data_IF_208384894910
#
_entry.id   IF_208384894910
#
_cell.length_a   1.000
_cell.length_b   1.000
_cell.length_c   1.000
_cell.angle_alpha   90.00
_cell.angle_beta   90.00
_cell.angle_gamma   90.00
#
_symmetry.space_group_name_H-M   'P 1'
#
loop_
_entity.id
_entity.type
_entity.pdbx_description
1 polymer ?
#
# COMPACT_ATOMS: atom_id res chain seq x y z
N UNK A 1 -2.75 22.44 -5.74
CA UNK A 1 -3.84 22.31 -6.73
C UNK A 1 -4.18 23.43 -7.67
N UNK A 2 -4.90 24.59 -7.43
CA UNK A 2 -5.27 25.50 -8.03
C UNK A 2 -4.14 26.44 -8.83
N UNK A 3 -2.74 26.50 -7.94
CA UNK A 3 -1.79 26.67 -8.59
C UNK A 3 -0.78 26.45 -9.47
N UNK A 4 -1.01 24.80 -10.04
CA UNK A 4 -0.69 24.12 -10.91
C UNK A 4 -1.12 23.59 -12.08
N UNK A 5 -2.49 23.96 -12.22
CA UNK A 5 -3.05 23.29 -13.25
C UNK A 5 -3.83 24.59 -13.89
N UNK A 6 -3.67 24.62 -15.76
CA UNK A 6 -4.00 25.55 -16.45
C UNK A 6 -5.04 25.44 -17.45
N UNK A 7 -5.63 25.98 -18.00
CA UNK A 7 -6.26 25.90 -19.29
C UNK A 7 -5.47 25.10 -20.62
N UNK A 8 -5.77 23.85 -21.29
CA UNK A 8 -4.27 23.36 -22.12
C UNK A 8 -3.75 22.44 -21.31
N UNK A 9 -3.70 22.09 -19.88
CA UNK A 9 -2.76 21.09 -19.33
C UNK A 9 -3.44 19.89 -19.77
N UNK A 10 -2.39 18.98 -19.75
CA UNK A 10 -3.10 17.19 -20.26
C UNK A 10 -2.56 17.06 -19.27
N UNK A 11 -3.64 16.01 -18.23
CA UNK A 11 -3.87 15.56 -17.19
C UNK A 11 -4.08 13.75 -17.02
N UNK A 12 -3.44 13.13 -16.59
CA UNK A 12 -3.36 11.61 -16.45
C UNK A 12 -4.55 11.42 -15.61
N UNK A 13 -5.56 10.86 -16.28
CA UNK A 13 -6.93 10.52 -15.12
C UNK A 13 -7.28 8.83 -14.93
N UNK A 14 -6.65 8.02 -14.00
CA UNK A 14 -6.76 6.71 -13.59
C UNK A 14 -8.22 6.32 -14.66
N UNK A 15 -9.16 6.75 -14.88
CA UNK A 15 -9.85 5.86 -15.85
C UNK A 15 -10.12 6.63 -17.26
N UNK A 16 -10.04 7.80 -17.26
CA UNK A 16 -9.93 8.26 -18.88
C UNK A 16 -8.48 8.68 -19.43
N UNK A 17 -7.40 7.80 -19.30
CA UNK A 17 -5.90 7.83 -19.19
C UNK A 17 -6.04 9.56 -19.77
N UNK A 18 -5.29 9.79 -21.09
CA UNK A 18 -5.10 11.17 -21.07
C UNK A 18 -5.93 12.23 -21.64
N UNK A 19 -6.39 13.24 -20.57
CA UNK A 19 -7.51 14.35 -20.21
C UNK A 19 -6.85 15.89 -20.86
N UNK A 20 -7.63 16.52 -21.36
CA UNK A 20 -7.03 17.66 -21.82
C UNK A 20 -8.21 18.78 -20.78
N UNK A 21 -7.34 19.50 -20.22
CA UNK A 21 -8.44 20.83 -18.77
C UNK A 21 -8.40 21.71 -20.41
N UNK A 22 -10.32 22.38 -20.15
CA UNK A 22 -10.86 22.91 -20.88
C UNK A 22 -11.25 24.24 -20.54
N UNK A 23 -11.26 24.10 -19.04
CA UNK A 23 -11.76 25.24 -18.03
C UNK A 23 -11.62 24.97 -16.53
N UNK A 24 -11.34 25.81 -16.28
CA UNK A 24 -11.65 25.99 -14.67
C UNK A 24 -11.93 27.18 -14.25
N UNK A 25 -12.98 27.06 -13.39
CA UNK A 25 -13.43 28.15 -12.54
C UNK A 25 -13.51 28.29 -11.05
N UNK A 26 -13.89 28.74 -10.18
CA UNK A 26 -14.06 28.58 -8.75
C UNK A 26 -14.31 26.56 -7.97
N UNK A 27 -13.36 26.27 -7.82
CA UNK A 27 -13.44 24.90 -7.55
C UNK A 27 -14.01 23.54 -8.64
N UNK A 28 -14.00 24.12 -9.54
CA UNK A 28 -14.12 23.02 -10.44
C UNK A 28 -13.53 22.76 -11.57
N UNK A 29 -12.89 21.90 -12.42
CA UNK A 29 -12.64 21.46 -13.83
C UNK A 29 -13.02 21.05 -14.85
N UNK A 30 -13.11 21.20 -15.84
CA UNK A 30 -13.52 20.69 -16.94
C UNK A 30 -12.61 20.37 -17.96
N UNK A 31 -12.76 18.81 -18.05
CA UNK A 31 -11.79 18.27 -19.11
C UNK A 31 -12.24 17.56 -20.43
N UNK A 32 -11.73 17.77 -21.31
CA UNK A 32 -12.23 17.06 -22.81
C UNK A 32 -11.46 15.45 -22.92
N UNK A 33 -12.52 14.26 -22.40
CA UNK A 33 -12.27 13.06 -22.38
C UNK A 33 -12.58 12.41 -23.76
N UNK A 34 -12.62 13.27 -24.95
CA UNK A 34 -12.77 12.84 -26.27
C UNK A 34 -13.97 12.34 -26.85
N UNK A 35 -14.26 10.57 -27.25
CA UNK A 35 -15.19 10.06 -27.56
C UNK A 35 -16.76 10.41 -26.42
N UNK A 36 -15.72 10.50 -25.35
CA UNK A 36 -17.10 10.64 -23.74
C UNK A 36 -17.44 12.26 -23.43
N UNK A 37 -17.10 12.95 -24.30
CA UNK A 37 -17.29 14.35 -24.09
C UNK A 37 -16.86 15.41 -23.14
N UNK A 38 -17.49 16.63 -22.84
CA UNK A 38 -16.52 17.41 -21.34
C UNK A 38 -17.14 16.78 -20.07
N UNK A 39 -16.23 16.46 -19.38
CA UNK A 39 -16.49 16.34 -18.11
C UNK A 39 -16.26 17.47 -16.97
N UNK A 40 -17.00 17.60 -16.15
CA UNK A 40 -16.90 18.44 -14.96
C UNK A 40 -16.66 18.04 -13.64
N UNK A 41 -15.28 18.50 -12.97
CA UNK A 41 -15.37 17.45 -11.51
C UNK A 41 -14.93 19.08 -10.56
N UNK A 42 -15.21 18.39 -9.31
CA UNK A 42 -14.30 19.23 -8.06
C UNK A 42 -12.60 19.11 -8.25
N UNK A 43 -12.20 20.27 -7.97
CA UNK A 43 -10.66 20.38 -7.83
C UNK A 43 -9.99 19.48 -7.14
N UNK A 44 -10.79 19.44 -6.02
CA UNK A 44 -10.69 18.54 -4.66
C UNK A 44 -10.50 17.40 -4.60
N UNK A 45 -11.61 17.02 -5.70
CA UNK A 45 -12.03 15.75 -5.85
C UNK A 45 -11.01 14.71 -7.35
N UNK A 46 -10.72 15.58 -7.85
CA UNK A 46 -10.29 15.15 -9.47
C UNK A 46 -9.00 13.99 -9.09
N UNK A 47 -9.57 12.72 -9.46
CA UNK A 47 -8.72 11.18 -9.36
C UNK A 47 -9.79 10.31 -8.06
N UNK A 48 -10.80 10.87 -7.76
CA UNK A 48 -11.93 9.75 -7.47
C UNK A 48 -13.38 10.34 -8.61
N UNK A 49 -14.08 8.89 -9.14
CA UNK A 49 -14.45 9.11 -10.41
C UNK A 49 -15.90 8.49 -10.10
N UNK A 50 -17.24 8.99 -11.15
CA UNK A 50 -17.60 8.92 -11.98
C UNK A 50 -18.52 9.43 -13.48
N UNK A 51 -18.12 9.15 -14.40
CA UNK A 51 -18.96 10.07 -15.54
C UNK A 51 -20.78 10.40 -15.07
N UNK A 52 -21.10 11.63 -15.92
CA UNK A 52 -22.67 11.28 -16.22
C UNK A 52 -23.05 11.13 -17.07
N UNK A 53 -23.92 9.84 -17.55
CA UNK A 53 -24.59 9.58 -18.91
C UNK A 53 -25.80 11.25 -18.83
N UNK A 54 -25.85 11.20 -20.38
CA UNK A 54 -26.64 12.42 -20.81
C UNK A 54 -28.24 12.70 -20.44
N UNK A 55 -29.08 11.14 -19.96
CA UNK A 55 -30.11 10.67 -19.27
C UNK A 55 -30.21 11.90 -17.91
N UNK A 56 -28.57 12.09 -17.19
CA UNK A 56 -28.84 12.27 -16.04
C UNK A 56 -28.75 14.47 -16.10
N UNK A 57 -28.56 15.13 -17.12
CA UNK A 57 -28.65 16.27 -17.07
C UNK A 57 -29.67 16.82 -16.38
N UNK A 58 -29.87 17.26 -15.28
CA UNK A 58 -30.86 18.24 -14.48
C UNK A 58 -31.31 17.31 -13.06
N UNK A 59 -30.41 16.14 -12.89
CA UNK A 59 -30.32 15.98 -11.01
C UNK A 59 -29.56 16.63 -10.46
N UNK A 60 -30.26 17.23 -9.23
CA UNK A 60 -29.81 17.85 -7.97
C UNK A 60 -29.78 16.59 -6.91
N UNK A 61 -28.82 16.57 -6.34
CA UNK A 61 -28.48 16.03 -4.67
C UNK A 61 -28.39 17.11 -3.40
N UNK A 62 -28.86 17.40 -2.24
CA UNK A 62 -28.64 17.93 -1.22
C UNK A 62 -27.49 17.57 -0.76
N UNK A 63 -27.47 16.61 -0.51
CA UNK A 63 -26.26 16.03 0.47
C UNK A 63 -24.94 14.93 -0.18
N UNK A 64 -24.14 14.75 0.38
CA UNK A 64 -23.12 14.19 -0.48
C UNK A 64 -23.10 12.79 -0.17
N UNK A 65 -23.54 12.16 0.50
CA UNK A 65 -23.88 10.65 1.18
C UNK A 65 -24.99 10.24 -0.39
N UNK A 66 -26.11 11.07 -0.80
CA UNK A 66 -27.26 10.77 -1.65
C UNK A 66 -26.81 10.95 -3.37
N UNK A 67 -26.13 11.80 -3.38
CA UNK A 67 -25.14 11.40 -4.63
C UNK A 67 -24.03 10.21 -4.54
N UNK A 68 -23.67 9.70 -3.34
CA UNK A 68 -22.69 8.55 -3.39
C UNK A 68 -23.74 7.17 -3.41
N UNK A 69 -24.65 7.13 -2.77
CA UNK A 69 -25.51 6.13 -2.95
C UNK A 69 -26.15 5.84 -4.69
N UNK A 70 -26.19 7.24 -5.28
CA UNK A 70 -26.81 7.18 -6.26
C UNK A 70 -25.97 6.56 -7.38
N UNK A 71 -24.85 6.73 -7.56
CA UNK A 71 -23.52 6.46 -7.86
C UNK A 71 -23.25 4.82 -7.82
N UNK A 72 -23.45 4.75 -6.80
CA UNK A 72 -23.13 3.48 -6.39
C UNK A 72 -24.00 1.86 -7.06
N UNK A 73 -25.61 2.74 -7.26
CA UNK A 73 -26.71 2.04 -7.29
C UNK A 73 -26.43 1.89 -9.39
N UNK A 74 -26.55 2.86 -9.66
CA UNK A 74 -26.44 2.95 -11.38
C UNK A 74 -25.08 1.46 -11.75
N UNK A 75 -24.19 1.84 -11.09
CA UNK A 75 -22.83 0.84 -10.94
C UNK A 75 -23.33 -0.39 -11.26
N UNK A 76 -24.10 -1.03 -10.51
CA UNK A 76 -24.84 -2.11 -10.45
C UNK A 76 -25.32 -2.77 -11.56
N UNK A 77 -26.51 -1.57 -12.11
CA UNK A 77 -27.22 -1.85 -12.87
C UNK A 77 -27.05 -2.41 -14.35
N UNK A 78 -25.35 -2.06 -14.59
CA UNK A 78 -24.32 -2.38 -15.78
C UNK A 78 -23.61 -3.17 -15.88
N UNK A 79 -24.16 -4.16 -15.15
CA UNK A 79 -22.77 -5.41 -14.96
C UNK A 79 -23.12 -6.55 -15.08
N UNK A 80 -24.92 -6.95 -15.71
CA UNK A 80 -24.61 -7.98 -16.47
C UNK A 80 -23.97 -8.56 -17.58
N UNK A 81 -23.40 -9.52 -17.13
CA UNK A 81 -22.02 -10.01 -17.15
C UNK A 81 -21.65 -10.60 -19.03
N UNK A 82 -20.22 -9.56 -19.60
CA UNK A 82 -19.52 -9.89 -20.45
C UNK A 82 -18.26 -10.69 -19.99
N UNK A 83 -18.23 -11.92 -20.13
CA UNK A 83 -17.02 -13.17 -19.61
C UNK A 83 -16.29 -12.62 -20.60
N UNK A 84 -14.89 -12.43 -19.83
CA UNK A 84 -13.86 -12.45 -20.92
C UNK A 84 -12.49 -13.01 -20.02
N UNK A 85 -11.93 -14.74 -20.42
CA UNK A 85 -11.07 -15.41 -19.92
C UNK A 85 -9.65 -14.68 -20.75
N UNK A 86 -8.94 -15.14 -19.32
CA UNK A 86 -7.52 -15.89 -19.38
C UNK A 86 -6.59 -15.15 -18.65
N UNK A 87 -5.55 -16.10 -17.15
CA UNK A 87 -5.20 -15.71 -16.14
C UNK A 87 -3.42 -15.14 -17.35
N UNK A 88 -3.53 -15.98 -18.29
CA UNK A 88 -2.17 -15.25 -19.32
C UNK A 88 -1.92 -13.55 -19.78
N UNK A 89 -3.12 -12.95 -19.79
CA UNK A 89 -3.09 -11.68 -20.02
C UNK A 89 -2.83 -10.94 -18.61
N UNK A 90 -3.12 -11.48 -17.54
CA UNK A 90 -2.72 -10.76 -16.47
C UNK A 90 -1.80 -11.26 -15.87
N UNK A 91 -1.01 -12.06 -16.33
CA UNK A 91 0.60 -12.49 -15.63
C UNK A 91 1.18 -11.73 -16.50
N UNK A 92 1.28 -11.61 -18.01
CA UNK A 92 1.98 -10.46 -18.71
C UNK A 92 1.61 -9.35 -18.70
N UNK A 93 0.97 -8.52 -18.08
CA UNK A 93 0.91 -7.56 -17.40
C UNK A 93 1.24 -7.02 -16.22
N UNK A 94 0.87 -7.94 -15.44
CA UNK A 94 1.95 -7.72 -13.87
C UNK A 94 3.42 -7.93 -13.94
N UNK A 95 3.71 -8.54 -15.26
CA UNK A 95 5.03 -8.79 -15.83
C UNK A 95 6.05 -7.11 -16.37
N UNK A 96 5.12 -6.64 -17.37
CA UNK A 96 5.18 -5.64 -17.65
C UNK A 96 5.07 -3.99 -17.29
N UNK A 97 4.16 -3.81 -16.27
CA UNK A 97 4.08 -3.04 -14.92
C UNK A 97 5.35 -3.03 -14.31
N UNK A 98 5.88 -4.68 -13.35
CA UNK A 98 7.31 -4.44 -12.97
C UNK A 98 8.37 -4.10 -13.57
N UNK A 99 8.16 -4.27 -14.97
CA UNK A 99 9.50 -3.94 -15.53
C UNK A 99 9.36 -2.17 -15.81
N UNK A 100 8.40 -1.60 -16.15
CA UNK A 100 8.09 -0.42 -16.48
C UNK A 100 7.94 0.43 -15.11
N UNK A 101 8.08 -0.16 -14.12
CA UNK A 101 8.11 0.35 -13.13
C UNK A 101 9.26 1.36 -12.14
N UNK A 102 10.33 -0.78 -12.53
CA UNK A 102 11.63 -0.18 -12.17
C UNK A 102 12.74 0.72 -12.78
N UNK A 103 12.36 0.33 -14.20
CA UNK A 103 13.10 1.27 -15.29
C UNK A 103 12.87 2.71 -14.80
N UNK A 104 11.53 3.26 -14.46
CA UNK A 104 11.61 4.94 -13.94
C UNK A 104 12.08 5.28 -12.55
N UNK A 105 12.16 4.39 -11.48
CA UNK A 105 13.39 4.37 -10.44
C UNK A 105 14.71 4.33 -10.78
N UNK A 106 14.99 3.76 -12.00
CA UNK A 106 16.87 3.77 -12.60
C UNK A 106 16.35 5.40 -13.16
N UNK A 107 15.48 5.75 -13.79
CA UNK A 107 15.45 7.31 -14.80
C UNK A 107 15.96 8.17 -13.16
N UNK A 108 15.44 7.74 -12.13
CA UNK A 108 15.28 8.82 -11.15
C UNK A 108 16.94 9.09 -10.35
N UNK A 109 17.63 7.86 -10.73
CA UNK A 109 18.46 7.79 -9.81
C UNK A 109 19.92 8.06 -11.00
N UNK A 110 19.87 7.89 -12.02
CA UNK A 110 20.15 8.85 -13.07
C UNK A 110 20.29 10.29 -12.91
N UNK A 111 19.43 11.07 -12.35
CA UNK A 111 19.32 12.47 -12.88
C UNK A 111 19.47 13.12 -11.42
N UNK A 112 20.11 14.25 -11.10
CA UNK A 112 19.98 14.70 -9.64
C UNK A 112 18.56 15.46 -10.18
N UNK A 113 17.94 15.55 -8.89
CA UNK A 113 16.61 15.60 -8.85
C UNK A 113 16.44 17.52 -8.86
N UNK A 114 17.15 18.13 -8.55
CA UNK A 114 17.05 19.68 -8.71
C UNK A 114 17.04 20.04 -10.21
N UNK A 115 17.34 19.19 -11.27
CA UNK A 115 17.27 19.19 -13.00
C UNK A 115 15.84 19.01 -13.40
N UNK A 116 15.34 17.92 -12.56
CA UNK A 116 14.04 17.42 -13.24
C UNK A 116 12.99 18.73 -12.54
N UNK A 117 12.91 19.18 -11.43
CA UNK A 117 12.26 19.54 -10.99
C UNK A 117 12.26 21.15 -11.58
N UNK A 118 13.29 21.73 -12.56
CA UNK A 118 13.47 22.92 -12.82
C UNK A 118 13.37 22.53 -14.00
N UNK A 119 12.49 21.51 -15.15
CA UNK A 119 11.75 21.14 -16.13
C UNK A 119 13.30 21.46 -17.50
N UNK A 120 14.35 21.32 -16.46
CA UNK A 120 15.69 21.48 -17.48
C UNK A 120 15.81 19.52 -18.28
N UNK A 121 15.02 18.94 -17.47
CA UNK A 121 14.86 17.16 -18.74
C UNK A 121 14.10 16.81 -18.67
N UNK A 122 13.43 15.96 -19.26
CA UNK A 122 11.97 15.65 -19.56
C UNK A 122 12.55 14.17 -19.57
N UNK A 123 11.89 13.42 -19.22
CA UNK A 123 12.15 11.67 -19.13
C UNK A 123 10.79 11.26 -19.69
N UNK A 124 10.66 9.83 -20.30
CA UNK A 124 9.50 9.29 -21.12
C UNK A 124 10.41 7.76 -21.13
N UNK A 125 9.37 6.95 -20.82
CA UNK A 125 9.61 5.52 -21.45
C UNK A 125 8.57 5.06 -22.86
N UNK A 126 9.36 4.58 -23.80
CA UNK A 126 8.73 4.10 -24.88
C UNK A 126 9.33 2.82 -25.56
N UNK A 127 8.10 1.95 -25.14
CA UNK A 127 8.79 0.54 -25.54
C UNK A 127 9.75 -0.41 -24.63
N UNK A 128 9.61 -0.06 -23.48
CA UNK A 128 11.12 -0.41 -22.43
C UNK A 128 12.29 0.24 -22.59
N UNK A 129 12.23 1.61 -23.50
CA UNK A 129 13.48 2.36 -23.12
C UNK A 129 13.55 3.77 -22.43
N UNK A 130 14.51 4.19 -22.27
CA UNK A 130 14.39 5.47 -21.69
C UNK A 130 14.68 6.76 -22.68
N UNK A 131 13.55 7.60 -22.60
CA UNK A 131 14.05 8.96 -23.61
C UNK A 131 14.12 10.01 -22.65
N UNK A 132 15.82 10.35 -22.75
CA UNK A 132 15.29 11.95 -22.17
C UNK A 132 16.03 13.06 -22.62
N UNK A 133 15.20 14.25 -22.49
CA UNK A 133 14.92 15.09 -23.32
C UNK A 133 15.37 16.03 -22.50
N UNK A 134 16.99 16.93 -22.68
CA UNK A 134 17.83 17.75 -22.07
C UNK A 134 17.89 19.39 -22.48
N UNK A 135 17.38 20.46 -21.74
CA UNK A 135 17.16 21.92 -22.27
C UNK A 135 18.47 22.84 -21.74
N UNK A 136 19.69 23.17 -22.58
CA UNK A 136 20.66 23.19 -22.02
C UNK A 136 20.38 24.71 -22.03
N UNK A 137 20.28 25.92 -21.14
CA UNK A 137 20.75 27.45 -21.05
C UNK A 137 22.47 27.62 -21.60
N UNK A 138 22.48 27.65 -22.84
CA UNK A 138 23.27 28.39 -23.07
C UNK A 138 23.47 29.43 -24.54
N UNK A 139 23.57 30.72 -24.45
CA UNK A 139 23.61 32.00 -25.50
C UNK A 139 22.80 31.16 -26.78
N UNK A 140 21.39 32.05 -26.52
CA UNK A 140 20.63 32.10 -27.89
C UNK A 140 20.41 31.70 -28.79
N UNK A 141 20.25 29.83 -28.83
CA UNK A 141 20.07 28.95 -29.27
C UNK A 141 19.71 27.89 -28.30
N UNK A 142 18.19 27.52 -27.94
CA UNK A 142 17.97 26.45 -27.29
C UNK A 142 18.44 24.82 -27.77
N UNK A 143 19.33 24.58 -27.39
CA UNK A 143 19.36 23.07 -28.54
C UNK A 143 19.06 22.37 -27.09
N UNK A 144 18.28 21.34 -27.81
CA UNK A 144 17.09 19.97 -27.73
C UNK A 144 18.14 18.74 -27.70
N UNK A 145 18.84 18.14 -26.35
CA UNK A 145 19.48 16.85 -26.74
C UNK A 145 18.51 15.80 -25.91
N UNK A 146 18.25 14.84 -27.48
CA UNK A 146 17.96 13.73 -27.09
C UNK A 146 18.80 12.19 -26.77
N UNK A 147 18.53 11.89 -25.62
CA UNK A 147 19.10 10.46 -25.74
C UNK A 147 18.56 9.14 -25.40
N UNK A 148 18.83 8.54 -25.75
CA UNK A 148 17.76 7.06 -25.59
C UNK A 148 18.78 5.83 -25.07
N UNK A 149 18.49 5.34 -23.85
CA UNK A 149 19.32 4.26 -23.14
C UNK A 149 18.04 3.12 -22.97
N UNK A 150 18.81 2.15 -23.40
CA UNK A 150 18.41 0.90 -23.14
C UNK A 150 18.33 -0.11 -21.80
N UNK A 151 17.76 0.31 -21.01
CA UNK A 151 18.02 -0.43 -19.64
C UNK A 151 18.63 -1.97 -19.30
N UNK A 152 19.90 -2.24 -19.05
CA UNK A 152 20.12 -3.32 -18.94
C UNK A 152 19.28 -4.27 -18.03
N UNK A 153 18.67 -5.33 -19.01
CA UNK A 153 17.96 -6.23 -18.76
C UNK A 153 18.64 -7.26 -17.36
N UNK A 154 19.86 -7.19 -18.08
CA UNK A 154 20.45 -8.49 -16.89
C UNK A 154 20.94 -8.44 -15.75
N UNK A 155 21.54 -6.67 -15.74
CA UNK A 155 21.91 -6.23 -14.22
C UNK A 155 20.94 -6.08 -13.93
N UNK A 156 19.59 -5.35 -13.78
CA UNK A 156 18.27 -5.30 -13.37
C UNK A 156 17.96 -6.30 -12.92
N UNK A 157 17.71 -7.99 -13.14
CA UNK A 157 17.86 -9.29 -12.89
C UNK A 157 18.70 -9.33 -11.86
N UNK A 158 20.17 -9.20 -12.10
CA UNK A 158 21.04 -9.57 -10.86
C UNK A 158 21.30 -8.53 -9.46
N UNK A 159 20.17 -7.18 -9.77
CA UNK A 159 20.37 -6.30 -8.63
C UNK A 159 19.53 -6.68 -7.63
N UNK A 160 18.47 -6.92 -8.33
CA UNK A 160 16.99 -7.57 -7.61
C UNK A 160 16.96 -8.68 -7.19
N UNK A 161 18.29 -9.70 -7.56
CA UNK A 161 18.69 -11.20 -7.07
C UNK A 161 19.44 -10.93 -5.96
N UNK A 162 20.05 -9.73 -5.94
CA UNK A 162 21.05 -9.42 -4.96
C UNK A 162 20.84 -8.50 -3.62
N UNK A 163 19.46 -7.83 -3.91
CA UNK A 163 18.46 -7.35 -3.07
C UNK A 163 17.61 -8.57 -1.93
N UNK A 164 17.63 -9.40 -2.63
CA UNK A 164 16.58 -10.37 -2.17
C UNK A 164 17.70 -11.38 -1.17
N UNK A 165 18.79 -11.45 -1.66
CA UNK A 165 20.29 -12.54 -1.08
C UNK A 165 20.26 -11.58 0.48
N UNK A 166 20.17 -10.76 0.35
CA UNK A 166 20.95 -9.84 1.35
C UNK A 166 19.40 -9.61 2.43
N UNK A 167 18.12 -9.52 1.57
CA UNK A 167 16.52 -9.61 2.45
C UNK A 167 16.95 -11.11 3.50
N UNK A 168 16.83 -12.08 3.14
CA UNK A 168 17.00 -13.57 3.32
C UNK A 168 18.39 -13.33 4.31
N UNK A 169 19.41 -12.80 4.19
CA UNK A 169 20.39 -13.04 5.64
C UNK A 169 19.97 -12.13 6.54
N UNK A 170 19.66 -11.23 6.32
CA UNK A 170 18.81 -10.34 7.67
C UNK A 170 17.38 -11.27 8.20
N UNK A 171 16.89 -11.31 7.41
CA UNK A 171 15.90 -12.25 7.81
C UNK A 171 16.51 -13.76 9.06
N UNK A 172 17.13 -14.43 8.66
CA UNK A 172 18.03 -15.60 8.77
C UNK A 172 18.94 -15.23 10.03
N UNK A 173 19.90 -14.13 9.79
CA UNK A 173 20.60 -13.70 11.04
C UNK A 173 19.66 -13.41 12.24
N UNK A 174 19.07 -12.20 11.87
CA UNK A 174 17.84 -12.21 12.83
C UNK A 174 16.94 -12.96 13.54
N UNK A 175 16.85 -13.83 13.15
CA UNK A 175 15.45 -15.01 13.21
C UNK A 175 14.52 -15.11 13.65
N UNK A 176 14.23 -14.02 12.40
CA UNK A 176 12.51 -13.75 12.21
C UNK A 176 12.18 -14.81 11.46
N UNK A 177 11.11 -15.11 12.32
CA UNK A 177 9.62 -16.84 12.00
C UNK A 177 8.57 -16.54 10.83
N UNK A 178 8.16 -15.29 11.60
CA UNK A 178 6.68 -14.79 11.49
C UNK A 178 6.17 -13.21 11.32
N UNK A 179 5.39 -12.90 10.54
CA UNK A 179 4.92 -11.38 10.63
C UNK A 179 3.78 -11.55 11.10
N UNK A 180 3.59 -10.29 11.70
CA UNK A 180 1.96 -10.68 12.50
C UNK A 180 1.24 -9.84 12.06
N UNK A 181 0.13 -10.06 11.83
CA UNK A 181 -1.23 -9.27 11.48
C UNK A 181 -2.41 -9.45 12.44
N UNK A 182 -2.58 -8.21 12.80
CA UNK A 182 -4.15 -8.38 14.04
C UNK A 182 -5.20 -8.09 13.24
N UNK A 183 -6.32 -8.72 13.70
CA UNK A 183 -7.98 -8.57 12.96
C UNK A 183 -9.01 -8.48 14.06
N UNK A 184 -10.28 -8.10 13.39
CA UNK A 184 -11.63 -8.71 13.87
C UNK A 184 -11.79 -9.81 13.56
N UNK A 185 -12.47 -10.36 14.45
CA UNK A 185 -12.85 -11.89 14.67
C UNK A 185 -13.51 -12.17 13.11
N UNK A 186 -14.27 -11.24 13.02
CA UNK A 186 -15.51 -11.40 12.16
C UNK A 186 -15.17 -11.17 11.09
N UNK A 187 -13.98 -10.55 10.97
CA UNK A 187 -13.01 -11.23 9.26
C UNK A 187 -12.40 -12.14 8.85
N UNK A 188 -12.80 -13.07 10.32
CA UNK A 188 -11.37 -14.49 10.03
C UNK A 188 -11.99 -15.53 9.17
N UNK A 189 -13.26 -15.88 8.94
CA UNK A 189 -14.12 -16.69 8.45
C UNK A 189 -13.63 -16.10 6.42
N UNK A 190 -13.51 -14.95 6.07
CA UNK A 190 -13.77 -14.89 4.65
C UNK A 190 -11.70 -14.91 4.85
N UNK A 191 -10.88 -14.70 6.22
CA UNK A 191 -9.03 -14.59 5.82
C UNK A 191 -9.23 -16.33 5.30
N UNK A 192 -9.61 -17.07 6.28
CA UNK A 192 -9.66 -18.58 5.97
C UNK A 192 -9.91 -18.98 4.52
N UNK A 193 -10.91 -18.50 3.85
CA UNK A 193 -11.33 -18.96 2.59
C UNK A 193 -10.65 -18.38 1.49
N UNK A 194 -10.16 -17.26 1.71
CA UNK A 194 -9.10 -16.21 0.64
C UNK A 194 -8.10 -15.72 0.83
N UNK A 195 -7.03 -15.95 2.26
CA UNK A 195 -6.29 -15.54 2.36
C UNK A 195 -6.41 -13.97 2.95
N UNK A 196 -5.22 -13.74 3.55
CA UNK A 196 -5.68 -12.06 3.46
C UNK A 196 -5.24 -10.79 2.36
N UNK A 197 -6.56 -10.37 2.29
CA UNK A 197 -6.97 -9.53 0.98
C UNK A 197 -7.11 -8.00 1.49
N UNK A 198 -6.21 -7.26 0.39
CA UNK A 198 -6.19 -5.49 0.57
C UNK A 198 -7.60 -5.21 0.62
N UNK A 199 -7.77 -4.10 1.24
CA UNK A 199 -8.82 -2.91 1.16
C UNK A 199 -9.54 -2.64 0.05
N UNK A 200 -8.65 -2.63 -1.04
CA UNK A 200 -8.65 -2.36 -2.59
C UNK A 200 -9.59 -3.37 -3.02
N UNK A 201 -8.90 -4.31 -2.65
CA UNK A 201 -9.29 -5.55 -2.96
C UNK A 201 -10.53 -6.46 -2.90
N UNK A 202 -10.81 -5.93 -1.34
CA UNK A 202 -11.98 -6.84 -0.80
C UNK A 202 -13.06 -5.56 -1.54
N UNK A 203 -12.86 -4.57 -1.46
CA UNK A 203 -13.97 -3.64 -2.27
C UNK A 203 -14.19 -3.90 -3.57
N UNK A 204 -12.83 -4.17 -4.17
CA UNK A 204 -13.18 -4.62 -6.26
C UNK A 204 -13.77 -6.08 -6.12
N UNK A 205 -14.06 -6.83 -5.21
CA UNK A 205 -14.63 -7.90 -5.10
C UNK A 205 -15.96 -8.37 -4.03
N UNK A 206 -16.60 -7.15 -3.94
CA UNK A 206 -17.67 -7.03 -2.80
C UNK A 206 -17.97 -7.78 -1.88
N UNK A 207 -16.37 -7.97 -1.29
CA UNK A 207 -16.70 -9.16 0.26
C UNK A 207 -16.50 -7.82 1.48
N UNK A 208 -17.68 -8.12 2.53
CA UNK A 208 -17.81 -7.71 3.49
C UNK A 208 -16.68 -7.88 4.31
N UNK A 209 -16.45 -6.81 5.19
CA UNK A 209 -15.00 -6.94 6.37
C UNK A 209 -15.22 -5.56 7.15
N UNK A 210 -14.90 -5.61 8.40
CA UNK A 210 -14.58 -4.65 9.46
C UNK A 210 -12.96 -4.22 9.30
N UNK A 211 -13.00 -3.01 8.73
CA UNK A 211 -11.77 -2.25 8.76
C UNK A 211 -11.74 -1.56 10.13
N UNK A 212 -10.26 -2.14 11.02
CA UNK A 212 -9.46 -1.64 11.98
C UNK A 212 -9.43 -0.31 11.84
N UNK A 213 -8.67 0.37 10.69
CA UNK A 213 -8.36 2.23 10.60
C UNK A 213 -8.81 2.28 9.26
N UNK A 214 -10.02 3.29 9.51
CA UNK A 214 -10.57 3.62 8.04
C UNK A 214 -10.04 4.99 7.66
N UNK A 215 -8.87 5.57 8.43
CA UNK A 215 -8.24 6.81 7.43
C UNK A 215 -7.22 6.35 6.48
N UNK A 216 -6.93 5.29 6.76
CA UNK A 216 -5.44 4.37 6.58
C UNK A 216 -4.34 5.50 5.88
N UNK A 217 -4.10 6.21 6.73
CA UNK A 217 -3.14 7.32 6.49
C UNK A 217 -1.46 7.69 5.61
N UNK A 218 -1.34 6.08 5.72
CA UNK A 218 -0.41 5.35 4.34
C UNK A 218 -0.68 5.82 3.23
N UNK A 219 -2.19 5.33 2.76
CA UNK A 219 -2.34 5.23 1.20
C UNK A 219 -2.17 4.00 0.66
N UNK A 220 -1.75 3.32 1.38
CA UNK A 220 -1.34 2.20 0.44
C UNK A 220 -2.39 1.29 1.11
N UNK A 221 -3.42 1.51 0.55
CA UNK A 221 -4.76 0.35 0.52
C UNK A 221 -4.84 -0.78 -0.31
N UNK A 222 -3.51 -0.91 -1.29
CA UNK A 222 -3.30 -2.20 -1.69
C UNK A 222 -2.37 -3.12 -1.14
N UNK A 223 -2.12 -2.66 0.27
CA UNK A 223 -1.31 -3.68 0.81
C UNK A 223 -1.70 -3.98 2.27
N UNK A 224 -1.43 -5.15 2.57
CA UNK A 224 -1.47 -5.36 4.41
C UNK A 224 -0.72 -5.00 5.12
N UNK A 225 -0.69 -4.50 6.33
CA UNK A 225 -0.08 -4.00 7.31
C UNK A 225 0.53 -5.11 8.32
N UNK A 226 1.41 -5.26 8.51
CA UNK A 226 2.44 -6.78 9.48
C UNK A 226 3.20 -5.54 10.32
N UNK A 227 3.48 -6.74 11.68
CA UNK A 227 4.28 -5.99 12.17
C UNK A 227 5.48 -6.91 12.00
N UNK A 228 6.59 -7.23 12.84
CA UNK A 228 7.38 -8.55 13.06
C UNK A 228 7.72 -8.94 14.10
N UNK A 229 7.84 -10.12 14.18
CA UNK A 229 7.99 -11.41 15.12
C UNK A 229 6.28 -10.79 16.41
N UNK A 230 5.83 -9.54 16.95
CA UNK A 230 5.10 -8.90 17.02
C UNK A 230 4.38 -8.04 17.33
N UNK A 231 2.89 -8.15 17.53
CA UNK A 231 2.03 -7.27 16.93
C UNK A 231 2.50 -5.55 17.23
N UNK A 232 2.16 -4.76 16.67
CA UNK A 232 2.14 -3.73 16.70
C UNK A 232 1.21 -3.14 18.24
N UNK A 233 1.75 -3.27 19.30
CA UNK A 233 0.81 -3.34 20.61
C UNK A 233 0.19 -2.19 20.98
N UNK A 234 0.74 -1.18 20.67
CA UNK A 234 0.66 0.59 21.14
C UNK A 234 -0.94 0.59 20.13
N UNK A 235 -0.58 0.32 18.95
CA UNK A 235 -2.07 0.48 17.69
C UNK A 235 -2.96 -0.73 17.99
N UNK A 236 -2.60 -1.63 18.07
CA UNK A 236 -3.60 -2.88 18.57
C UNK A 236 -4.11 -2.66 19.76
N UNK A 237 -3.52 -2.14 21.34
CA UNK A 237 -4.07 -1.41 22.28
C UNK A 237 -5.64 -0.42 22.16
N UNK A 238 -4.68 0.70 21.05
CA UNK A 238 -5.33 1.69 20.94
C UNK A 238 -6.79 1.36 20.06
N UNK A 239 -7.05 0.59 19.12
CA UNK A 239 -8.30 -0.31 18.44
C UNK A 239 -9.26 -1.08 19.87
N UNK A 240 -8.40 -1.85 20.47
CA UNK A 240 -9.35 -2.37 21.66
C UNK A 240 -10.07 -1.27 22.29
N UNK A 241 -9.60 -0.14 22.67
CA UNK A 241 -9.75 0.59 23.24
C UNK A 241 -11.14 1.66 22.85
N UNK A 242 -10.53 1.53 21.43
CA UNK A 242 -12.18 2.60 20.31
C UNK A 242 -13.49 1.71 20.59
N UNK A 243 -12.91 0.58 20.64
CA UNK A 243 -14.00 -1.11 20.60
C UNK A 243 -13.92 -1.93 21.18
N UNK A 244 -14.37 -2.34 22.95
CA UNK A 244 -13.54 -2.88 24.00
C UNK A 244 -14.86 -3.86 24.10
N UNK A 245 -16.24 -3.76 23.54
CA UNK A 245 -16.71 -5.14 23.34
C UNK A 245 -16.48 -6.26 21.89
N UNK A 246 -15.56 -5.56 21.03
CA UNK A 246 -15.10 -6.35 19.51
C UNK A 246 -13.78 -6.94 20.20
N UNK A 247 -14.25 -8.52 19.37
CA UNK A 247 -13.08 -9.54 19.73
C UNK A 247 -12.04 -9.27 18.20
N UNK A 248 -11.16 -9.67 19.21
CA UNK A 248 -9.55 -9.84 17.84
C UNK A 248 -9.01 -11.43 17.73
N UNK A 249 -8.52 -11.39 16.58
CA UNK A 249 -7.93 -12.38 16.43
C UNK A 249 -6.21 -12.14 15.99
N UNK A 250 -4.93 -12.49 16.61
CA UNK A 250 -3.70 -12.24 15.81
C UNK A 250 -2.92 -13.58 14.56
N UNK A 251 -2.68 -13.18 13.48
CA UNK A 251 -2.38 -13.73 12.63
C UNK A 251 -1.37 -13.71 12.35
N UNK A 252 -0.59 -15.31 12.85
CA UNK A 252 1.27 -15.42 12.44
C UNK A 252 1.45 -15.48 10.52
N UNK A 253 1.89 -14.76 10.15
CA UNK A 253 2.31 -15.15 8.85
C UNK A 253 3.73 -15.77 8.48
N UNK A 254 3.86 -16.79 7.44
CA UNK A 254 5.49 -17.13 7.19
C UNK A 254 5.98 -15.73 6.53
N UNK A 255 7.16 -15.50 7.51
CA UNK A 255 8.14 -15.09 6.79
C UNK A 255 8.40 -15.14 5.13
N UNK A 256 8.04 -16.37 4.30
CA UNK A 256 8.25 -16.23 3.34
C UNK A 256 7.45 -15.49 2.27
N UNK A 257 6.60 -14.54 2.76
CA UNK A 257 5.57 -13.95 1.69
C UNK A 257 6.93 -12.93 1.34
N UNK A 258 7.76 -12.55 2.23
CA UNK A 258 8.26 -11.87 1.26
C UNK A 258 9.61 -11.89 0.74
N UNK A 259 9.72 -13.62 0.11
CA UNK A 259 10.36 -13.90 -1.10
C UNK A 259 9.45 -14.00 -2.19
N UNK A 260 7.83 -14.15 -1.82
CA UNK A 260 7.27 -14.14 -3.15
C UNK A 260 7.51 -13.36 -4.17
N UNK A 261 6.92 -13.91 -5.62
CA UNK A 261 7.38 -13.28 -7.05
C UNK A 261 5.73 -12.50 -6.95
N UNK A 262 4.75 -12.64 -6.08
CA UNK A 262 3.31 -12.11 -6.44
C UNK A 262 3.20 -10.71 -5.88
N UNK A 263 4.45 -10.24 -4.80
CA UNK A 263 4.00 -9.04 -3.65
C UNK A 263 5.45 -8.29 -3.63
N UNK A 264 5.21 -6.80 -3.10
CA UNK A 264 6.34 -6.62 -3.17
C UNK A 264 6.38 -5.65 -1.56
N UNK A 265 7.18 -6.06 -0.36
CA UNK A 265 7.14 -5.74 0.86
C UNK A 265 7.97 -4.36 0.92
N UNK A 266 7.00 -3.54 1.74
CA UNK A 266 7.88 -1.96 2.43
C UNK A 266 8.60 -2.28 3.59
N UNK A 267 9.01 -1.89 4.18
CA UNK A 267 10.24 -2.21 5.43
C UNK A 267 10.32 -0.65 5.97
N UNK A 268 9.37 -0.78 6.96
CA UNK A 268 8.90 1.19 7.68
C UNK A 268 9.48 0.68 8.93
N UNK A 269 10.27 1.32 9.35
CA UNK A 269 11.21 1.28 10.66
C UNK A 269 10.27 2.05 11.56
N UNK A 270 9.21 2.68 11.67
CA UNK A 270 7.70 2.89 12.47
C UNK A 270 6.92 2.66 11.55
N UNK A 271 5.98 3.26 12.30
CA UNK A 271 4.29 3.42 11.51
C UNK A 271 4.38 3.73 10.16
N UNK A 272 3.75 3.15 9.08
CA UNK A 272 3.73 3.56 7.58
C UNK A 272 3.56 4.99 7.73
N UNK A 273 2.21 5.26 7.97
CA UNK A 273 1.92 6.78 8.12
C UNK A 273 2.53 7.52 8.60
N UNK A 274 3.66 7.54 9.15
CA UNK A 274 4.96 8.95 9.51
C UNK A 274 5.96 8.80 8.56
N UNK A 275 5.71 7.82 7.28
CA UNK A 275 7.22 7.05 6.70
C UNK A 275 6.79 7.71 5.21
N UNK A 276 5.46 6.78 4.77
CA UNK A 276 5.03 6.54 2.76
C UNK A 276 4.55 8.02 2.14
N UNK A 277 3.36 8.84 3.43
CA UNK A 277 3.46 9.87 2.82
C UNK A 277 4.74 10.82 2.60
N UNK A 278 5.41 11.01 3.22
CA UNK A 278 6.82 11.92 3.13
C UNK A 278 7.95 11.65 2.26
N UNK A 279 8.06 10.25 1.52
CA UNK A 279 8.82 9.88 1.01
C UNK A 279 8.38 9.03 -0.26
N UNK A 280 9.48 8.26 -1.37
CA UNK A 280 8.99 7.78 -1.96
C UNK A 280 8.88 6.47 -1.90
N UNK A 281 7.86 5.30 -1.87
CA UNK A 281 7.31 3.83 -0.69
C UNK A 281 8.54 3.09 -1.88
N UNK A 282 9.26 3.61 -2.86
CA UNK A 282 9.89 2.37 -3.30
C UNK A 282 11.44 2.58 -3.06
N UNK A 283 11.55 3.26 -2.28
CA UNK A 283 12.92 3.16 -1.11
C UNK A 283 12.37 2.60 -0.45
N UNK A 284 11.70 2.09 0.36
CA UNK A 284 11.20 1.33 1.28
C UNK A 284 11.28 -0.34 1.03
N UNK A 285 11.59 -0.47 -0.11
CA UNK A 285 11.54 -2.08 -1.12
C UNK A 285 13.26 -2.63 -0.50
N UNK A 286 14.51 -1.72 0.20
CA UNK A 286 15.49 -1.87 0.14
C UNK A 286 15.79 -2.65 1.05
N UNK A 287 16.91 -3.93 1.30
CA UNK A 287 17.78 -4.52 2.29
C UNK A 287 17.92 -3.69 3.65
N UNK A 288 18.55 -2.59 2.78
CA UNK A 288 19.23 -1.28 3.79
C UNK A 288 17.75 -1.10 5.05
N UNK A 289 16.40 -0.84 4.48
CA UNK A 289 15.48 -0.34 5.12
C UNK A 289 14.41 -1.29 5.98
N UNK A 290 15.13 -3.02 5.67
CA UNK A 290 14.72 -3.95 6.75
C UNK A 290 15.34 -3.50 7.68
N UNK A 291 16.77 -3.72 7.59
CA UNK A 291 18.03 -3.80 8.56
C UNK A 291 17.63 -2.40 9.34
N UNK A 292 17.46 -1.09 9.01
CA UNK A 292 16.78 0.29 9.52
C UNK A 292 15.64 -0.26 10.72
N UNK A 293 15.01 -1.13 10.29
CA UNK A 293 13.93 -1.37 11.35
C UNK A 293 14.36 -2.13 12.85
N UNK A 294 15.79 -2.42 13.50
CA UNK A 294 16.67 -3.09 13.84
C UNK A 294 17.85 -1.61 14.66
N UNK A 295 17.47 -0.53 14.33
CA UNK A 295 18.53 0.32 14.70
C UNK A 295 19.02 0.29 15.97
N UNK A 296 20.14 0.31 16.23
CA UNK A 296 20.49 0.55 17.62
C UNK A 296 20.19 1.47 18.75
N UNK A 297 20.26 2.73 17.93
CA UNK A 297 19.96 4.38 18.30
C UNK A 297 18.52 4.46 17.52
N UNK A 298 17.21 4.41 17.99
CA UNK A 298 15.96 5.41 17.48
C UNK A 298 16.16 6.45 18.62
N UNK A 299 15.55 7.72 17.33
CA UNK A 299 15.16 9.16 17.60
C UNK A 299 13.70 9.19 17.85
N UNK A 300 13.59 9.24 19.32
CA UNK A 300 11.88 8.69 18.99
C UNK A 300 11.28 10.70 18.85
N UNK A 301 9.86 10.62 18.92
CA UNK A 301 9.41 12.39 18.86
C UNK A 301 9.74 12.55 19.43
N UNK A 302 9.48 12.80 20.75
CA UNK A 302 10.35 14.14 21.23
C UNK A 302 11.40 14.42 21.55
N UNK A 303 12.27 13.66 20.39
CA UNK A 303 14.07 13.93 20.31
C UNK A 303 14.38 13.26 21.50
N UNK A 304 13.95 11.97 22.60
CA UNK A 304 14.75 11.11 23.00
C UNK A 304 15.29 10.15 22.10
N UNK A 305 16.69 9.60 22.45
CA UNK A 305 17.14 8.78 22.11
C UNK A 305 17.49 8.03 22.81
N UNK A 306 16.52 6.64 22.13
CA UNK A 306 16.44 4.87 22.92
C UNK A 306 17.63 4.44 21.91
N UNK A 307 18.61 3.83 23.10
CA UNK A 307 19.48 2.56 22.97
C UNK A 307 18.38 1.17 22.58
N UNK A 308 18.66 0.39 21.71
CA UNK A 308 18.13 -1.05 21.42
C UNK A 308 18.51 -2.03 22.71
N UNK A 309 20.04 -1.83 23.43
CA UNK A 309 20.46 -2.59 24.11
C UNK A 309 19.69 -2.74 25.82
N UNK A 310 18.83 -1.05 25.79
CA UNK A 310 18.75 -0.90 27.08
C UNK A 310 17.39 -1.39 27.15
N UNK A 311 16.58 -1.92 25.91
CA UNK A 311 15.54 -2.14 25.38
C UNK A 311 15.43 -3.87 26.01
N UNK A 312 16.08 -3.92 26.08
CA UNK A 312 16.38 -6.02 26.43
C UNK A 312 15.57 -7.17 25.85
N UNK A 313 15.23 -6.53 24.78
CA UNK A 313 14.69 -6.99 23.78
C UNK A 313 15.16 -8.73 22.37
N UNK A 314 14.66 -9.04 22.16
CA UNK A 314 15.29 -10.18 21.57
C UNK A 314 15.72 -9.63 20.10
N UNK A 315 16.81 -10.26 19.14
CA UNK A 315 17.33 -9.93 18.37
C UNK A 315 16.09 -9.74 16.94
N UNK A 316 15.58 -10.53 16.99
CA UNK A 316 13.76 -10.71 16.00
C UNK A 316 12.89 -9.67 15.87
N UNK A 317 13.29 -8.83 17.71
CA UNK A 317 12.11 -7.39 17.50
C UNK A 317 12.46 -6.69 17.39
N UNK A 318 11.98 -5.75 15.97
CA UNK A 318 12.00 -4.17 15.98
C UNK A 318 12.29 -3.27 16.72
N UNK A 319 13.51 -2.36 17.07
CA UNK A 319 13.36 -1.26 17.86
C UNK A 319 12.35 -0.46 17.98
N UNK A 320 11.40 0.10 17.00
CA UNK A 320 10.18 0.71 17.73
C UNK A 320 9.21 -0.63 17.40
N UNK A 321 8.48 -0.74 18.08
CA UNK A 321 7.19 -1.28 18.47
C UNK A 321 6.38 -1.41 17.25
N UNK A 322 6.29 0.26 16.79
CA UNK A 322 5.73 0.13 15.73
C UNK A 322 6.26 0.36 14.54
N UNK A 323 6.73 -0.49 13.96
CA UNK A 323 7.48 -0.71 12.89
C UNK A 323 6.80 -1.58 12.14
N UNK A 324 6.78 -1.49 10.59
CA UNK A 324 5.44 -2.42 10.18
C UNK A 324 6.37 -2.61 8.97
N UNK A 325 5.63 -3.70 7.90
CA UNK A 325 6.37 -4.15 7.15
C UNK A 325 4.67 -4.48 5.88
N UNK A 326 4.50 -3.40 5.43
CA UNK A 326 3.61 -3.14 4.07
C UNK A 326 3.94 -4.56 3.34
N UNK A 327 2.60 -5.72 2.82
CA UNK A 327 2.75 -5.72 1.83
C UNK A 327 1.61 -6.34 0.96
N UNK A 328 1.82 -5.57 -0.52
CA UNK A 328 0.97 -5.86 -1.45
C UNK A 328 0.40 -6.78 -2.02
N UNK A 329 -1.02 -6.67 -2.32
CA UNK A 329 -1.75 -7.93 -2.99
C UNK A 329 -2.28 -8.91 -1.61
N UNK A 330 -2.52 -10.09 -2.25
CA UNK A 330 -2.96 -10.73 -1.56
C UNK A 330 -2.43 -11.82 -0.65
N UNK A 331 -2.28 -12.18 0.51
CA UNK A 331 -1.44 -13.18 1.11
C UNK A 331 -2.36 -14.10 1.36
N UNK A 332 -2.00 -15.08 0.31
CA UNK A 332 -2.36 -16.73 0.26
C UNK A 332 -2.48 -17.34 1.50
N UNK A 333 -3.38 -17.70 2.19
CA UNK A 333 -3.67 -19.19 3.15
C UNK A 333 -2.90 -19.77 3.18
N UNK A 334 -1.83 -20.35 2.34
CA UNK A 334 -0.65 -21.01 2.61
C UNK A 334 0.32 -20.64 3.37
N UNK A 335 0.14 -19.12 3.51
CA UNK A 335 1.40 -18.63 4.20
C UNK A 335 0.54 -17.81 5.88
N UNK A 336 -0.51 -18.50 6.36
CA UNK A 336 -0.73 -18.35 7.42
C UNK A 336 -0.33 -19.42 8.30
N UNK A 337 0.57 -19.20 9.53
CA UNK A 337 1.00 -20.34 10.19
C UNK A 337 0.22 -20.76 11.29
N UNK A 338 -0.54 -19.73 11.90
CA UNK A 338 -1.12 -19.84 13.07
C UNK A 338 -1.72 -18.57 13.11
N UNK A 339 -3.26 -19.18 13.87
CA UNK A 339 -3.97 -18.21 14.12
C UNK A 339 -4.06 -18.23 15.97
N UNK A 340 -4.34 -17.27 16.67
CA UNK A 340 -3.87 -16.86 18.24
C UNK A 340 -5.25 -16.09 18.27
N UNK A 341 -5.71 -17.19 19.39
CA UNK A 341 -6.85 -15.99 20.26
C UNK A 341 -6.75 -15.60 21.63
N UNK A 342 -7.37 -14.85 22.08
CA UNK A 342 -6.69 -14.39 23.05
C UNK A 342 -7.42 -15.42 24.45
N UNK A 343 -8.30 -15.92 24.46
CA UNK A 343 -9.34 -16.50 25.29
C UNK A 343 -10.13 -17.46 24.62
N UNK A 344 -10.76 -18.27 25.31
CA UNK A 344 -11.85 -20.10 25.42
C UNK A 344 -12.73 -19.08 24.41
N UNK A 345 -13.23 -18.01 25.55
CA UNK A 345 -14.66 -17.42 24.86
C UNK A 345 -14.60 -16.82 23.91
N UNK A 346 -13.43 -15.93 22.90
CA UNK A 346 -13.19 -15.99 21.42
C UNK A 346 -13.39 -17.13 20.53
N UNK A 347 -12.70 -18.20 20.70
CA UNK A 347 -12.96 -19.50 20.06
C UNK A 347 -14.01 -19.72 20.30
N UNK A 348 -14.72 -20.06 21.32
CA UNK A 348 -16.26 -20.53 21.60
C UNK A 348 -17.34 -19.42 20.60
N UNK A 349 -17.12 -18.39 20.85
CA UNK A 349 -17.66 -16.89 19.44
C UNK A 349 -17.70 -17.26 18.17
N UNK A 350 -16.13 -17.94 17.56
CA UNK A 350 -16.09 -18.25 16.94
C UNK A 350 -17.09 -19.42 16.13
N UNK A 351 -16.76 -19.90 17.05
CA UNK A 351 -17.39 -21.74 16.51
C UNK A 351 -18.93 -21.68 16.58
N UNK A 352 -19.69 -20.76 17.47
CA UNK A 352 -20.60 -20.33 17.36
C UNK A 352 -21.60 -19.54 16.37
N UNK A 353 -20.35 -19.28 15.77
CA UNK A 353 -20.94 -17.87 14.57
C UNK A 353 -21.00 -18.19 13.54
N UNK A 354 -19.42 -19.01 12.99
CA UNK A 354 -19.12 -19.05 11.71
C UNK A 354 -18.99 -20.84 11.54
N UNK A 355 -18.46 -20.84 10.65
CA UNK A 355 -18.13 -22.17 9.98
C UNK A 355 -16.83 -22.90 10.63
N UNK A 356 -16.95 -23.97 11.13
CA UNK A 356 -15.84 -24.22 11.96
C UNK A 356 -14.75 -25.27 10.88
N UNK A 357 -15.36 -25.98 9.95
CA UNK A 357 -14.40 -26.95 9.23
C UNK A 357 -13.38 -25.83 8.47
N UNK A 358 -13.30 -24.92 7.74
CA UNK A 358 -12.43 -24.03 7.82
C UNK A 358 -11.32 -23.60 8.48
N UNK A 359 -11.83 -23.67 9.47
CA UNK A 359 -10.69 -22.97 11.04
C UNK A 359 -9.71 -24.23 11.49
N UNK A 360 -10.72 -25.40 10.98
CA UNK A 360 -10.28 -27.04 11.54
C UNK A 360 -9.17 -27.28 10.56
N UNK A 361 -9.02 -26.43 9.57
CA UNK A 361 -7.90 -26.87 8.18
C UNK A 361 -6.97 -26.27 8.82
N UNK A 362 -6.35 -24.96 9.74
CA UNK A 362 -5.56 -24.16 10.20
C UNK A 362 -5.10 -24.33 11.85
N UNK A 363 -3.98 -24.10 12.02
CA UNK A 363 -3.81 -24.03 13.07
C UNK A 363 -3.82 -23.19 14.00
N UNK A 364 -4.33 -23.30 15.17
CA UNK A 364 -5.08 -22.34 16.15
C UNK A 364 -4.89 -22.50 17.48
N UNK A 365 -4.45 -21.65 18.30
CA UNK A 365 -4.57 -21.76 19.86
C UNK A 365 -4.50 -20.55 20.77
N UNK A 366 -5.29 -20.75 21.90
CA UNK A 366 -5.38 -19.72 22.76
C UNK A 366 -3.36 -18.88 23.44
N UNK A 367 -3.28 -18.03 23.20
CA UNK A 367 -2.20 -17.37 23.21
C UNK A 367 -2.13 -16.17 23.48
N UNK A 368 -2.29 -15.65 24.82
CA UNK A 368 -2.32 -14.22 25.56
C UNK A 368 -1.55 -13.49 24.73
N UNK A 369 -0.41 -13.63 24.89
CA UNK A 369 1.24 -12.95 24.92
C UNK A 369 0.79 -11.55 23.76
N UNK A 370 0.70 -12.08 22.38
CA UNK A 370 0.17 -11.34 21.43
C UNK A 370 -1.30 -10.37 22.02
N UNK A 371 -1.96 -10.73 22.81
CA UNK A 371 -2.65 -9.73 23.05
C UNK A 371 -2.23 -8.98 24.30
N UNK A 372 -0.92 -8.83 24.77
CA UNK A 372 -0.05 -8.12 25.80
C UNK A 372 0.71 -7.07 25.46
N UNK A 373 1.36 -6.03 25.90
CA UNK A 373 2.47 -5.03 25.07
C UNK A 373 3.62 -5.99 25.73
N UNK A 374 4.91 -5.81 24.80
CA UNK A 374 6.29 -6.10 25.00
C UNK A 374 6.64 -5.97 26.26
N UNK A 375 7.73 -6.76 26.55
CA UNK A 375 8.55 -6.17 27.83
C UNK A 375 9.06 -5.07 27.97
N UNK A 376 9.05 -4.29 26.99
CA UNK A 376 10.39 -3.35 26.57
C UNK A 376 9.54 -1.87 26.92
N UNK A 377 7.25 -2.12 27.25
CA UNK A 377 6.40 -1.10 27.15
C UNK A 377 6.98 -0.08 28.23
N UNK A 378 7.55 -0.06 29.42
CA UNK A 378 7.51 1.36 29.88
C UNK A 378 8.53 2.21 29.18
N UNK A 379 9.42 1.44 28.56
CA UNK A 379 10.44 2.53 27.43
C UNK A 379 9.25 3.33 26.36
N UNK A 380 8.24 3.10 25.95
CA UNK A 380 7.78 3.07 24.93
C UNK A 380 6.29 4.26 25.75
N UNK A 381 5.73 4.36 26.97
CA UNK A 381 5.11 4.90 27.54
C UNK A 381 4.52 6.37 27.39
N UNK A 382 5.70 7.02 27.18
CA UNK A 382 5.83 8.30 27.50
C UNK A 382 6.05 9.24 26.34
N UNK A 383 5.83 7.89 25.21
CA UNK A 383 5.80 8.56 23.45
C UNK A 383 4.11 8.46 23.27
N UNK A 384 3.66 8.71 23.85
CA UNK A 384 1.73 8.57 23.81
C UNK A 384 1.12 10.00 23.50
#
# INVERSE_FOLDING_TARGET
>A
MKEFIQVGTILYHKYLSKVKVEDINNDLIKVNAGTKGILEFPLRDFGKVIFIDKKHQNMKFDRTEDYLDFCRNEYKLKKEPQIFNSKLQEEKYIESNRFNKHIYNTMVDLCNFEDIKNNNINLEIIKGKIKMETKSANGNEAAEQISIFEPDKSKLIVDNKKEQEKIKEIIERRKIKHLIHFTRIENLSSILENGLMPISILFDKEICYIGNDRNRLDEMLDCISCSVTFPNYKLFFAFRLKEPSAKWVVIAISKDILFSTNNTAYFCSTNAAALIPKIRKEIYTKAERLEDMFCDNYTAKNGKIIQRRSLQIDDNYTTDPQAEILISGIIDYKYIDYIYFNNQDDVDYYRKTYDTYLLSKFNYKIDQKYFQPRKDYEFWKKEL
#
